data_IF_786849062175
#
_entry.id   IF_786849062175
#
_cell.length_a   1.000
_cell.length_b   1.000
_cell.length_c   1.000
_cell.angle_alpha   90.00
_cell.angle_beta   90.00
_cell.angle_gamma   90.00
#
_symmetry.space_group_name_H-M   'P 1'
#
loop_
_entity.id
_entity.type
_entity.pdbx_description
1 polymer ?
#
# COMPACT_ATOMS: atom_id res chain seq x y z
N UNK A 1 14.98 -22.58 3.44
CA UNK A 1 14.39 -21.20 2.89
C UNK A 1 13.18 -20.15 3.84
N UNK A 2 13.19 -18.89 3.89
CA UNK A 2 12.11 -17.95 4.76
C UNK A 2 11.03 -19.01 5.25
N UNK A 3 10.34 -19.01 4.64
CA UNK A 3 8.89 -20.16 4.89
C UNK A 3 8.95 -21.35 5.87
N UNK A 4 10.28 -22.09 5.21
CA UNK A 4 10.09 -23.45 6.18
C UNK A 4 10.78 -22.51 7.83
N UNK A 5 11.66 -21.31 7.41
CA UNK A 5 12.35 -21.23 8.84
C UNK A 5 10.80 -20.56 9.91
N UNK A 6 10.23 -19.56 8.62
CA UNK A 6 8.87 -19.21 10.04
C UNK A 6 7.94 -20.11 10.20
N UNK A 7 7.62 -21.15 9.94
CA UNK A 7 6.50 -22.45 9.69
C UNK A 7 7.17 -23.40 11.27
N UNK A 8 8.89 -23.35 11.12
CA UNK A 8 9.20 -24.00 12.06
C UNK A 8 9.30 -23.28 13.56
N UNK A 9 9.56 -21.65 13.10
CA UNK A 9 9.42 -21.31 14.52
C UNK A 9 7.87 -21.22 14.86
N UNK A 10 6.71 -20.97 13.78
CA UNK A 10 5.25 -21.16 14.46
C UNK A 10 4.88 -22.05 15.35
N UNK A 11 5.88 -23.56 15.00
CA UNK A 11 5.71 -24.47 15.65
C UNK A 11 6.15 -24.95 17.02
N UNK A 12 7.50 -24.50 16.77
CA UNK A 12 8.15 -24.04 18.07
C UNK A 12 7.50 -23.65 19.19
N UNK A 13 7.09 -22.41 18.74
CA UNK A 13 6.38 -21.55 19.79
C UNK A 13 4.63 -21.72 20.41
N UNK A 14 4.18 -23.16 19.24
CA UNK A 14 2.80 -23.28 20.32
C UNK A 14 3.62 -23.85 21.30
N UNK A 15 4.66 -24.81 21.68
CA UNK A 15 5.06 -25.12 23.09
C UNK A 15 5.04 -24.00 24.10
N UNK A 16 5.13 -22.58 23.66
CA UNK A 16 4.76 -21.81 25.05
C UNK A 16 5.84 -21.54 25.38
N UNK A 17 7.36 -21.79 25.00
CA UNK A 17 8.64 -21.67 25.86
C UNK A 17 8.57 -20.06 26.45
N UNK A 18 9.41 -19.81 27.28
CA UNK A 18 9.60 -18.60 28.05
C UNK A 18 10.35 -17.30 27.38
N UNK A 19 10.67 -17.59 26.35
CA UNK A 19 11.42 -17.00 24.93
C UNK A 19 10.35 -15.60 24.98
N UNK A 20 8.90 -16.60 24.33
CA UNK A 20 7.69 -15.92 24.02
C UNK A 20 7.28 -14.51 24.39
N UNK A 21 7.58 -14.31 26.25
CA UNK A 21 7.76 -13.47 27.40
C UNK A 21 8.55 -12.53 27.11
N UNK A 22 9.56 -13.20 26.61
CA UNK A 22 10.63 -12.16 26.99
C UNK A 22 10.95 -10.97 26.45
N UNK A 23 11.91 -9.77 26.39
CA UNK A 23 12.54 -9.22 25.53
C UNK A 23 12.79 -9.32 23.76
N UNK A 24 13.67 -10.85 23.91
CA UNK A 24 13.64 -11.62 22.38
C UNK A 24 12.47 -11.95 22.08
N UNK A 25 11.44 -12.62 22.42
CA UNK A 25 10.04 -12.65 21.40
C UNK A 25 9.47 -11.52 21.19
N UNK A 26 9.59 -10.15 21.78
CA UNK A 26 9.07 -9.04 21.57
C UNK A 26 10.17 -8.35 20.41
N UNK A 27 11.21 -8.98 20.05
CA UNK A 27 11.90 -8.09 19.05
C UNK A 27 12.03 -9.13 18.02
N UNK A 28 11.41 -10.79 18.12
CA UNK A 28 11.02 -11.52 17.39
C UNK A 28 9.94 -11.21 16.47
N UNK A 29 8.64 -10.69 16.75
CA UNK A 29 7.97 -9.53 16.83
C UNK A 29 7.77 -8.82 15.82
N UNK A 30 8.76 -7.68 16.36
CA UNK A 30 9.03 -6.76 15.86
C UNK A 30 9.52 -7.18 14.01
N UNK A 31 10.51 -8.12 14.35
CA UNK A 31 11.11 -8.16 12.82
C UNK A 31 10.42 -8.58 12.01
N UNK A 32 9.46 -9.51 12.31
CA UNK A 32 8.26 -10.77 11.56
C UNK A 32 7.44 -9.64 10.55
N UNK A 33 6.89 -8.26 11.56
CA UNK A 33 6.52 -7.30 11.60
C UNK A 33 6.83 -6.57 10.43
N UNK A 34 8.34 -6.01 10.36
CA UNK A 34 8.78 -5.81 9.18
C UNK A 34 8.84 -6.37 8.29
N UNK A 35 9.23 -7.45 8.13
CA UNK A 35 8.61 -8.88 7.15
C UNK A 35 7.79 -8.62 6.70
N UNK A 36 6.74 -8.20 6.96
CA UNK A 36 5.37 -8.08 6.69
C UNK A 36 5.30 -6.68 5.57
N UNK A 37 5.51 -5.70 6.39
CA UNK A 37 5.23 -4.26 6.13
C UNK A 37 6.01 -3.39 5.88
N UNK A 38 7.62 -3.07 6.37
CA UNK A 38 8.54 -2.32 6.03
C UNK A 38 8.33 -2.13 4.76
N UNK A 39 8.86 -0.82 4.27
CA UNK A 39 9.20 -0.19 2.85
C UNK A 39 10.67 -0.07 2.83
N UNK A 40 10.80 -0.59 1.41
CA UNK A 40 12.63 -1.21 1.06
C UNK A 40 13.06 0.64 1.39
N UNK A 41 14.12 1.01 1.81
CA UNK A 41 14.64 2.15 1.82
C UNK A 41 16.43 2.11 1.23
N UNK A 42 16.79 2.98 0.53
CA UNK A 42 18.56 2.87 -0.02
C UNK A 42 18.97 1.67 1.07
N UNK A 43 19.14 1.57 1.88
CA UNK A 43 19.74 0.85 2.93
C UNK A 43 19.33 -0.48 3.64
N UNK A 44 18.10 -0.70 2.85
CA UNK A 44 17.24 -1.33 3.83
C UNK A 44 16.43 -2.30 1.93
N UNK A 45 17.14 -2.32 0.88
CA UNK A 45 16.42 -2.01 -0.74
C UNK A 45 15.94 -3.60 -0.93
N UNK A 46 15.81 -4.65 0.30
CA UNK A 46 15.09 -6.34 -0.01
C UNK A 46 14.01 -6.33 0.64
N UNK A 47 13.53 -5.61 1.27
CA UNK A 47 12.15 -5.11 2.30
C UNK A 47 10.99 -4.52 1.04
N UNK A 48 9.95 -5.63 1.59
CA UNK A 48 9.46 -6.50 2.94
C UNK A 48 9.98 -7.59 2.32
N UNK A 49 10.42 -8.62 3.11
CA UNK A 49 10.97 -9.85 2.96
C UNK A 49 9.74 -10.47 2.28
N UNK A 50 8.46 -10.78 2.79
CA UNK A 50 7.10 -11.81 3.20
C UNK A 50 6.68 -11.47 1.31
N UNK A 51 7.54 -11.37 0.37
CA UNK A 51 6.82 -10.90 -0.87
C UNK A 51 5.94 -11.55 -1.77
N UNK A 52 5.83 -13.27 -1.04
CA UNK A 52 4.74 -13.72 -1.83
C UNK A 52 3.65 -14.25 -1.10
N UNK A 53 2.52 -14.54 -1.13
CA UNK A 53 1.17 -14.76 -0.61
C UNK A 53 1.84 -16.07 0.85
N UNK A 54 2.04 -17.19 -0.01
CA UNK A 54 2.59 -18.12 1.29
C UNK A 54 3.66 -17.78 2.30
N UNK A 55 4.41 -16.69 1.83
CA UNK A 55 5.53 -16.32 3.10
C UNK A 55 5.05 -14.82 3.54
N UNK A 56 3.39 -14.68 3.23
CA UNK A 56 2.49 -13.53 3.90
C UNK A 56 1.87 -14.38 5.00
N UNK A 57 1.20 -15.43 4.32
CA UNK A 57 0.39 -16.16 6.08
C UNK A 57 1.70 -16.95 6.84
N UNK A 58 2.48 -18.02 6.17
CA UNK A 58 3.28 -18.07 7.13
C UNK A 58 3.88 -17.14 8.38
N UNK A 59 4.11 -15.63 8.18
CA UNK A 59 4.36 -14.81 8.92
C UNK A 59 3.28 -14.40 9.63
N UNK A 60 2.23 -14.32 9.25
CA UNK A 60 0.92 -14.05 10.29
C UNK A 60 0.50 -15.32 11.27
N UNK A 61 0.92 -16.73 11.02
CA UNK A 61 0.54 -17.43 12.11
C UNK A 61 1.35 -17.23 13.09
N UNK A 62 2.94 -16.91 12.54
CA UNK A 62 3.77 -16.87 13.48
C UNK A 62 3.63 -15.66 14.46
N UNK A 63 2.55 -14.86 13.78
CA UNK A 63 2.56 -13.23 15.11
C UNK A 63 1.59 -13.59 15.65
N UNK A 64 0.39 -14.58 15.09
CA UNK A 64 -0.68 -14.59 16.34
C UNK A 64 -0.28 -15.92 17.26
N UNK A 65 0.97 -17.04 16.63
CA UNK A 65 1.41 -17.69 18.04
C UNK A 65 2.15 -17.04 18.60
N UNK A 66 2.81 -15.60 18.22
CA UNK A 66 3.61 -15.33 19.25
C UNK A 66 2.63 -14.29 20.21
N UNK A 67 1.39 -13.85 20.07
CA UNK A 67 0.79 -13.19 20.61
C UNK A 67 -0.11 -14.18 21.84
N UNK A 68 0.10 -15.23 21.37
CA UNK A 68 -1.31 -16.34 21.85
C UNK A 68 -0.75 -16.28 24.04
N UNK A 69 -1.50 -16.07 24.61
CA UNK A 69 -0.77 -16.18 25.69
C UNK A 69 0.12 -15.06 26.11
N UNK A 70 0.35 -14.23 25.63
CA UNK A 70 1.41 -13.33 25.77
C UNK A 70 0.47 -11.56 25.74
N UNK A 71 -0.06 -11.27 26.92
CA UNK A 71 -0.37 -10.15 26.69
C UNK A 71 0.57 -8.84 26.46
N UNK A 72 1.89 -8.34 26.68
CA UNK A 72 2.47 -7.92 26.14
C UNK A 72 2.97 -7.67 24.56
N UNK A 73 2.90 -8.83 24.27
CA UNK A 73 3.06 -9.09 22.44
C UNK A 73 1.45 -8.58 22.05
N UNK A 74 1.04 -8.96 22.63
CA UNK A 74 -0.85 -8.30 22.01
C UNK A 74 -1.01 -7.02 21.83
N UNK A 75 -0.54 -6.45 23.20
CA UNK A 75 -0.50 -4.79 22.74
C UNK A 75 0.15 -4.53 22.22
N UNK A 76 1.61 -4.55 21.96
CA UNK A 76 2.82 -4.14 20.83
C UNK A 76 1.73 -4.46 19.14
N UNK A 77 1.44 -5.55 18.78
CA UNK A 77 1.61 -6.07 17.78
C UNK A 77 -0.14 -4.83 17.47
N UNK A 78 -0.58 -4.99 18.31
CA UNK A 78 -2.05 -4.02 17.91
C UNK A 78 -1.96 -2.65 18.17
N UNK A 79 -0.96 -2.21 18.60
CA UNK A 79 -0.12 -0.63 18.53
C UNK A 79 0.26 -0.83 17.13
N UNK A 80 0.76 -1.42 16.57
CA UNK A 80 1.94 -1.67 15.38
C UNK A 80 0.78 -1.76 14.54
N UNK A 81 -0.18 -2.63 14.30
CA UNK A 81 -1.13 -2.75 13.50
C UNK A 81 -1.94 -1.50 13.41
N UNK A 82 -2.66 -1.07 14.18
CA UNK A 82 -3.29 0.46 14.57
C UNK A 82 -2.56 1.49 13.65
N UNK A 83 -0.93 1.24 14.35
CA UNK A 83 -0.38 2.83 13.19
C UNK A 83 -0.11 2.25 11.94
N UNK A 84 -0.33 1.21 11.34
CA UNK A 84 0.10 0.59 9.83
C UNK A 84 -0.98 0.93 8.94
N UNK A 85 -2.22 0.64 9.68
CA UNK A 85 -3.60 0.74 9.09
C UNK A 85 -4.12 2.94 9.07
N UNK A 86 -3.15 3.67 9.90
CA UNK A 86 -3.91 4.95 9.47
C UNK A 86 -3.43 4.99 8.62
N UNK A 87 -4.16 6.16 7.76
CA UNK A 87 -3.67 7.06 6.75
C UNK A 87 -2.73 7.71 6.88
N UNK A 88 -1.18 7.73 5.74
CA UNK A 88 -0.13 8.24 5.98
C UNK A 88 -0.37 9.85 5.72
N UNK A 89 0.64 10.75 6.48
CA UNK A 89 0.86 11.92 6.53
C UNK A 89 0.54 12.53 4.75
N UNK A 90 0.84 11.91 3.78
CA UNK A 90 0.48 11.91 2.13
C UNK A 90 -0.40 10.59 1.56
N UNK A 91 -1.77 10.53 2.60
CA UNK A 91 -2.56 9.42 1.34
C UNK A 91 -2.38 9.98 0.51
N UNK A 92 -2.37 10.22 -0.74
CA UNK A 92 -2.81 10.61 -2.13
C UNK A 92 -3.57 10.93 -2.43
N UNK A 93 -5.05 9.94 -1.97
CA UNK A 93 -6.04 10.22 -1.97
C UNK A 93 -6.78 10.14 -0.87
N UNK A 94 -7.32 10.84 -0.41
CA UNK A 94 -8.93 10.29 0.30
C UNK A 94 -9.77 10.08 -0.39
N UNK A 95 -10.24 9.09 -0.44
CA UNK A 95 -11.64 8.83 -0.77
C UNK A 95 -12.47 9.80 -0.50
N UNK A 96 -12.31 11.15 -0.36
CA UNK A 96 -12.55 12.81 -0.41
C UNK A 96 -11.39 13.46 -1.96
N UNK A 97 -11.28 12.94 -2.71
CA UNK A 97 -9.94 13.39 -3.88
C UNK A 97 -11.05 14.70 -3.98
N UNK A 98 -10.66 16.01 -4.04
CA UNK A 98 -11.29 16.97 -4.94
C UNK A 98 -10.53 17.10 -5.80
N UNK A 99 -10.58 17.35 -7.19
CA UNK A 99 -10.01 17.62 -8.61
C UNK A 99 -9.07 19.37 -8.79
N UNK A 100 -9.65 19.90 -7.64
CA UNK A 100 -9.16 21.41 -7.85
C UNK A 100 -7.67 21.62 -7.26
N UNK A 101 -6.82 20.22 -6.16
CA UNK A 101 -5.80 21.11 -5.59
C UNK A 101 -4.86 19.86 -6.04
N UNK A 102 -4.87 19.16 -7.14
CA UNK A 102 -3.90 18.72 -7.78
C UNK A 102 -3.21 19.87 -8.88
N UNK A 103 -2.13 20.41 -8.84
CA UNK A 103 -1.27 21.52 -9.76
C UNK A 103 -1.10 20.68 -11.23
N UNK A 104 -2.17 21.17 -11.53
CA UNK A 104 -1.77 21.29 -13.59
C UNK A 104 -0.90 21.85 -13.91
N UNK A 105 0.22 20.80 -15.03
CA UNK A 105 1.52 21.61 -15.57
C UNK A 105 0.41 23.12 -15.79
N UNK A 106 1.83 23.54 -16.05
CA UNK A 106 1.53 24.96 -17.29
C UNK A 106 0.81 25.23 -18.16
N UNK A 107 1.22 24.01 -18.82
CA UNK A 107 1.17 23.75 -20.24
C UNK A 107 -0.72 23.18 -20.53
N UNK A 108 -0.50 22.97 -19.81
CA UNK A 108 -2.53 22.76 -20.06
C UNK A 108 -3.38 21.77 -20.05
N UNK A 109 -1.88 20.68 -20.16
CA UNK A 109 -2.50 19.43 -20.56
C UNK A 109 -2.15 18.25 -19.49
N UNK A 110 -3.15 17.60 -18.96
CA UNK A 110 -3.49 16.81 -17.51
C UNK A 110 -3.26 15.65 -18.26
N UNK A 111 -2.65 14.03 -17.37
CA UNK A 111 -2.93 12.77 -17.45
C UNK A 111 -4.40 12.09 -17.25
N UNK A 112 -4.41 10.98 -17.28
CA UNK A 112 -6.08 10.51 -17.20
C UNK A 112 -5.82 9.37 -16.61
N UNK A 113 -6.44 9.17 -15.22
CA UNK A 113 -6.18 7.49 -14.29
C UNK A 113 -6.69 6.54 -14.91
N UNK A 114 -5.91 5.56 -14.70
CA UNK A 114 -6.43 4.36 -15.51
C UNK A 114 -7.07 3.24 -14.40
N UNK A 115 -8.60 3.27 -14.44
CA UNK A 115 -9.60 2.68 -13.97
C UNK A 115 -9.85 0.97 -13.63
N UNK A 116 -8.36 0.46 -14.20
CA UNK A 116 -8.40 -0.67 -14.59
C UNK A 116 -8.75 -1.05 -16.27
N UNK A 117 -8.09 -2.05 -17.06
CA UNK A 117 -8.52 -2.28 -18.08
C UNK A 117 -9.00 -0.92 -19.34
N UNK A 118 -8.65 0.08 -18.94
CA UNK A 118 -8.92 1.46 -19.74
C UNK A 118 -8.00 1.88 -19.88
N UNK A 119 -6.88 1.33 -20.09
CA UNK A 119 -5.62 2.05 -20.85
C UNK A 119 -6.12 2.36 -22.41
N UNK A 120 -6.61 1.75 -23.02
CA UNK A 120 -6.86 2.07 -24.45
C UNK A 120 -7.66 2.71 -24.53
N UNK A 121 -8.95 2.97 -24.00
CA UNK A 121 -9.62 4.54 -24.25
C UNK A 121 -8.90 5.68 -23.47
N UNK A 122 -8.00 5.63 -22.51
CA UNK A 122 -7.14 6.87 -22.09
C UNK A 122 -6.35 7.06 -23.05
N UNK A 123 -5.83 6.35 -23.81
CA UNK A 123 -4.93 6.96 -24.99
C UNK A 123 -5.94 7.43 -25.60
N UNK A 124 -6.98 6.69 -26.59
CA UNK A 124 -7.44 7.19 -27.54
C UNK A 124 -8.25 8.72 -27.19
N UNK A 125 -8.88 8.95 -26.36
CA UNK A 125 -9.00 10.15 -25.36
C UNK A 125 -8.29 11.17 -25.57
N UNK A 126 -6.75 10.90 -24.76
CA UNK A 126 -5.56 11.55 -24.75
C UNK A 126 -5.76 12.23 -26.18
N UNK A 127 -5.16 11.32 -27.37
CA UNK A 127 -5.17 11.43 -28.59
C UNK A 127 -6.12 12.50 -29.61
N UNK A 128 -7.43 12.13 -29.01
CA UNK A 128 -8.39 12.74 -29.65
C UNK A 128 -8.25 14.09 -29.26
N UNK A 129 -7.91 14.59 -27.89
CA UNK A 129 -7.62 15.57 -27.23
C UNK A 129 -6.82 16.44 -27.97
N UNK A 130 -5.49 15.67 -28.57
CA UNK A 130 -4.72 16.61 -29.43
C UNK A 130 -4.60 16.92 -30.68
N UNK A 131 -6.17 16.24 -30.94
CA UNK A 131 -6.69 17.55 -32.26
C UNK A 131 -7.45 18.39 -32.35
N UNK A 132 -6.63 19.87 -32.86
CA UNK A 132 -7.47 20.95 -32.03
C UNK A 132 -9.03 21.03 -32.79
N UNK A 133 -9.24 20.99 -33.56
CA UNK A 133 -10.50 20.73 -34.50
C UNK A 133 -11.75 19.97 -33.80
N UNK A 134 -11.34 18.78 -33.49
CA UNK A 134 -12.05 17.59 -32.53
C UNK A 134 -12.20 18.62 -30.92
N UNK A 135 -11.10 19.11 -30.49
CA UNK A 135 -11.35 19.46 -29.28
C UNK A 135 -12.16 21.10 -29.08
N UNK A 136 -12.25 21.97 -30.05
CA UNK A 136 -13.32 23.35 -30.48
C UNK A 136 -14.39 22.83 -30.80
N UNK A 137 -14.64 21.67 -31.55
CA UNK A 137 -16.20 21.31 -32.07
C UNK A 137 -17.10 20.73 -30.56
N UNK A 138 -16.06 20.55 -29.36
CA UNK A 138 -16.74 20.44 -28.08
C UNK A 138 -17.03 21.52 -26.87
N UNK A 139 -16.23 22.75 -27.64
CA UNK A 139 -16.29 23.99 -26.89
C UNK A 139 -17.37 24.74 -27.13
N UNK A 140 -18.51 25.05 -26.08
CA UNK A 140 -19.59 25.62 -26.52
C UNK A 140 -19.16 26.96 -27.28
N UNK A 141 -19.70 27.03 -28.34
CA UNK A 141 -19.79 28.13 -29.59
C UNK A 141 -20.47 29.66 -28.95
N UNK A 142 -19.22 30.17 -28.37
CA UNK A 142 -19.56 31.65 -28.26
C UNK A 142 -21.42 32.37 -29.13
N UNK A 143 -22.75 32.76 -28.45
CA UNK A 143 -23.42 32.55 -29.39
C UNK A 143 -23.15 33.63 -30.43
N UNK A 144 -23.57 33.11 -31.47
CA UNK A 144 -23.66 33.80 -32.56
C UNK A 144 -24.63 35.37 -32.36
N UNK A 145 -24.34 36.30 -32.22
CA UNK A 145 -25.06 37.82 -32.82
C UNK A 145 -24.91 37.72 -34.21
N UNK A 146 -25.90 36.85 -34.78
CA UNK A 146 -26.07 37.60 -36.64
C UNK A 146 -26.31 38.98 -36.39
N UNK A 147 -26.19 39.82 -37.25
CA UNK A 147 -26.25 40.57 -37.92
C UNK A 147 -27.84 41.43 -37.92
#
# INVERSE_FOLDING_TARGET
GLIGLLNLMSNILKHNPSFKTGKEGQALLNEVFEFLFALPDPSNRHFPKCKSQAARSSAYDLLVELVKGARQNYKQLHEKLLAQHKPGPHSPYPWDYWPHEDGRSDCGYVGLTNLGATCYMASCMQHLYMMPQARADRSPQPYEQYP
#
